data_IF_840555721217
#
_entry.id   IF_840555721217
#
_cell.length_a   1.000
_cell.length_b   1.000
_cell.length_c   1.000
_cell.angle_alpha   90.00
_cell.angle_beta   90.00
_cell.angle_gamma   90.00
#
_symmetry.space_group_name_H-M   'P 1'
#
loop_
_entity.id
_entity.type
_entity.pdbx_description
1 polymer ?
#
# COMPACT_ATOMS: atom_id res chain seq x y z
N UNK A 1 -33.13 21.56 5.53
CA UNK A 1 -31.87 21.25 6.07
C UNK A 1 -31.86 19.84 6.54
N UNK A 2 -30.81 19.63 5.21
CA UNK A 2 -29.98 18.49 5.60
C UNK A 2 -29.23 18.16 7.02
N UNK A 3 -29.14 17.14 7.65
CA UNK A 3 -28.74 17.10 8.75
C UNK A 3 -27.08 17.46 8.98
N UNK A 4 -26.71 18.01 9.15
CA UNK A 4 -25.06 18.63 8.91
C UNK A 4 -24.07 17.62 10.46
N UNK A 5 -24.67 16.29 10.44
CA UNK A 5 -24.00 15.78 11.59
C UNK A 5 -23.05 15.14 11.71
N UNK A 6 -21.73 15.85 12.04
CA UNK A 6 -20.66 15.41 12.52
C UNK A 6 -21.00 14.24 13.01
N UNK A 7 -20.33 13.23 12.49
CA UNK A 7 -20.13 11.43 13.11
C UNK A 7 -19.60 11.73 14.85
N UNK A 8 -18.77 12.91 15.27
CA UNK A 8 -18.01 13.00 16.59
C UNK A 8 -17.84 14.24 16.69
N UNK A 9 -17.70 14.69 17.94
CA UNK A 9 -17.44 16.20 18.27
C UNK A 9 -15.61 15.90 19.01
N UNK A 10 -15.49 14.46 18.97
CA UNK A 10 -14.28 13.73 19.41
C UNK A 10 -13.01 14.60 18.71
N UNK A 11 -11.90 14.87 19.33
CA UNK A 11 -10.37 15.16 18.22
C UNK A 11 -9.60 14.56 17.45
N UNK A 12 -9.73 15.08 16.54
CA UNK A 12 -9.22 13.81 15.60
C UNK A 12 -7.69 13.88 15.59
N UNK A 13 -7.14 13.12 15.72
CA UNK A 13 -5.41 13.28 15.25
C UNK A 13 -4.97 12.83 13.77
N UNK A 14 -4.79 13.73 13.10
CA UNK A 14 -4.22 13.55 11.69
C UNK A 14 -2.99 13.04 11.11
N UNK A 15 -2.65 11.47 11.77
CA UNK A 15 -1.27 11.19 11.40
C UNK A 15 -0.54 11.07 9.97
N UNK A 16 0.62 11.95 9.84
CA UNK A 16 1.01 11.97 8.41
C UNK A 16 2.49 11.72 9.17
N UNK A 17 3.31 11.88 7.74
CA UNK A 17 5.10 12.00 7.43
C UNK A 17 5.53 10.70 8.08
N UNK A 18 5.87 10.30 8.90
CA UNK A 18 7.22 9.00 9.60
C UNK A 18 8.40 9.23 8.87
N UNK A 19 8.83 7.91 8.68
CA UNK A 19 10.16 7.55 8.47
C UNK A 19 10.27 7.00 7.44
N UNK A 20 9.30 6.22 6.80
CA UNK A 20 9.58 5.57 5.38
C UNK A 20 10.06 6.51 4.22
N UNK A 21 10.48 5.76 2.99
CA UNK A 21 10.85 6.26 1.88
C UNK A 21 9.67 7.11 0.87
N UNK A 22 8.48 7.55 1.74
CA UNK A 22 7.22 8.03 1.44
C UNK A 22 6.66 8.53 1.69
N UNK A 23 7.64 9.59 3.01
CA UNK A 23 7.51 10.46 3.57
C UNK A 23 6.81 11.83 3.21
N UNK A 24 7.26 12.20 2.18
CA UNK A 24 6.42 13.38 1.56
C UNK A 24 5.38 13.04 0.85
N UNK A 25 4.69 11.96 0.64
CA UNK A 25 3.25 11.53 0.04
C UNK A 25 2.71 11.84 1.25
N UNK A 26 3.00 11.06 2.22
CA UNK A 26 2.14 10.79 3.55
C UNK A 26 2.06 12.21 4.20
N UNK A 27 2.83 13.37 4.16
CA UNK A 27 2.81 14.74 4.41
C UNK A 27 1.58 15.41 3.60
N UNK A 28 1.55 15.46 2.16
CA UNK A 28 1.24 16.03 1.70
C UNK A 28 -0.84 15.52 1.63
N UNK A 29 -0.51 14.06 1.47
CA UNK A 29 -2.29 12.98 1.94
C UNK A 29 -2.71 13.47 3.77
N UNK A 30 -1.91 13.45 4.09
CA UNK A 30 -1.96 14.00 5.71
C UNK A 30 -2.70 15.57 5.97
N UNK A 31 -2.01 16.91 5.21
CA UNK A 31 -2.57 17.85 5.01
C UNK A 31 -3.78 18.36 4.10
N UNK A 32 -4.01 17.24 3.28
CA UNK A 32 -4.89 17.26 2.33
C UNK A 32 -6.46 16.75 3.19
N UNK A 33 -6.17 15.55 3.84
CA UNK A 33 -7.17 15.16 4.91
C UNK A 33 -7.39 15.59 6.14
N UNK A 34 -6.72 16.60 6.77
CA UNK A 34 -6.52 17.63 7.79
C UNK A 34 -7.48 18.62 7.23
N UNK A 35 -7.32 19.35 6.21
CA UNK A 35 -7.83 20.52 5.34
C UNK A 35 -9.20 20.38 5.36
N UNK A 36 -9.48 19.16 4.47
CA UNK A 36 -11.10 18.63 4.88
C UNK A 36 -11.62 18.50 5.90
N UNK A 37 -11.04 18.04 7.27
CA UNK A 37 -11.41 17.99 8.55
C UNK A 37 -12.21 19.20 8.52
N UNK A 38 -11.44 20.28 8.91
CA UNK A 38 -11.71 21.57 9.12
C UNK A 38 -12.39 21.75 8.31
N UNK A 39 -12.33 21.84 7.25
CA UNK A 39 -13.73 22.37 6.42
C UNK A 39 -15.25 21.73 6.44
N UNK A 40 -14.93 20.56 7.02
CA UNK A 40 -16.73 20.15 7.75
C UNK A 40 -16.61 20.66 8.98
N UNK A 41 -15.61 21.30 9.99
CA UNK A 41 -16.09 21.48 10.73
C UNK A 41 -15.77 20.54 12.21
N UNK A 42 -15.06 19.51 11.92
CA UNK A 42 -14.53 19.14 13.00
C UNK A 42 -13.12 19.31 13.65
N UNK A 43 -12.99 19.20 15.07
CA UNK A 43 -11.56 19.40 16.04
C UNK A 43 -11.01 18.58 15.06
N UNK A 44 -9.54 19.05 14.21
CA UNK A 44 -8.92 17.89 13.92
C UNK A 44 -6.96 18.39 14.19
N UNK A 45 -6.15 18.31 14.19
CA UNK A 45 -4.77 18.48 14.48
C UNK A 45 -3.89 17.65 13.78
N UNK A 46 -3.16 18.00 12.75
CA UNK A 46 -2.38 17.47 11.88
C UNK A 46 -1.09 17.23 12.88
N UNK A 47 -0.62 15.98 12.72
CA UNK A 47 0.54 15.02 13.53
C UNK A 47 1.43 14.91 13.03
N UNK A 48 3.03 14.96 12.72
CA UNK A 48 3.79 14.10 12.37
C UNK A 48 4.43 13.24 12.94
N UNK A 49 4.54 11.89 12.74
CA UNK A 49 4.83 10.79 13.71
C UNK A 49 5.94 11.00 13.27
N UNK A 50 7.11 10.92 15.07
CA UNK A 50 8.05 11.20 15.01
C UNK A 50 8.12 10.06 16.70
N UNK A 51 8.99 9.85 17.25
CA UNK A 51 9.44 8.62 18.28
C UNK A 51 8.72 9.70 19.82
N UNK A 52 8.25 10.75 19.52
CA UNK A 52 7.47 11.60 20.36
C UNK A 52 5.85 11.50 20.57
N UNK A 53 5.78 11.15 19.59
CA UNK A 53 4.29 10.70 18.91
C UNK A 53 3.35 10.53 20.52
N UNK A 54 3.65 9.85 21.24
CA UNK A 54 3.05 9.15 22.43
C UNK A 54 2.76 10.57 22.93
N UNK A 55 3.44 11.98 23.70
CA UNK A 55 3.42 12.72 24.36
C UNK A 55 2.43 13.98 23.46
N UNK A 56 2.96 13.44 22.31
CA UNK A 56 1.47 14.52 21.12
C UNK A 56 0.16 13.86 21.18
N UNK A 57 0.09 12.95 21.63
CA UNK A 57 -1.36 12.42 21.37
C UNK A 57 -1.78 12.62 22.50
N UNK A 58 -1.20 12.91 23.72
CA UNK A 58 -1.62 12.96 24.96
C UNK A 58 -2.22 14.34 24.96
N UNK A 59 -1.01 15.32 24.60
CA UNK A 59 -0.57 16.80 25.03
C UNK A 59 -1.99 17.37 24.04
N UNK A 60 -2.47 16.71 22.72
CA UNK A 60 -3.43 17.32 22.01
C UNK A 60 -4.37 16.67 22.33
N UNK A 61 -4.80 15.43 23.52
CA UNK A 61 -6.04 14.72 23.57
C UNK A 61 -6.58 14.37 22.79
N UNK A 62 -5.93 13.84 21.47
CA UNK A 62 -6.53 13.29 20.48
C UNK A 62 -7.19 11.57 21.02
N UNK A 63 -8.26 11.47 20.86
CA UNK A 63 -9.36 10.43 20.82
C UNK A 63 -9.69 9.89 19.54
N UNK A 64 -9.00 10.12 18.54
CA UNK A 64 -9.54 9.02 16.94
C UNK A 64 -8.34 9.40 16.33
N UNK A 65 -7.83 8.55 15.71
CA UNK A 65 -6.56 9.28 14.77
C UNK A 65 -6.79 8.34 13.53
N UNK A 66 -6.70 9.43 12.61
CA UNK A 66 -6.52 9.30 11.06
C UNK A 66 -5.34 8.94 10.37
N UNK A 67 -5.47 7.75 10.06
CA UNK A 67 -3.91 7.34 9.40
C UNK A 67 -4.01 7.71 8.04
N UNK A 68 -2.94 8.05 7.42
CA UNK A 68 -2.00 8.76 6.48
C UNK A 68 -1.11 9.08 6.09
N UNK A 69 -0.31 7.72 6.99
CA UNK A 69 0.92 7.48 6.77
C UNK A 69 1.19 6.23 5.63
N UNK A 70 2.22 6.08 4.95
CA UNK A 70 2.57 5.37 4.11
C UNK A 70 4.01 4.85 4.02
N UNK A 71 3.17 3.23 3.66
CA UNK A 71 4.63 2.61 3.40
C UNK A 71 5.23 1.76 5.13
N UNK A 72 6.15 1.11 5.02
CA UNK A 72 6.74 0.55 6.73
C UNK A 72 6.65 1.63 7.63
N UNK A 73 6.28 1.05 8.83
CA UNK A 73 5.68 1.70 10.01
C UNK A 73 4.18 2.61 10.15
N UNK A 74 3.87 2.43 9.23
CA UNK A 74 2.37 3.45 9.33
C UNK A 74 1.47 2.04 8.60
N UNK A 75 2.14 1.47 7.50
CA UNK A 75 0.86 0.98 6.68
C UNK A 75 0.61 -1.27 7.04
N UNK A 76 2.49 -1.40 8.05
CA UNK A 76 2.60 -2.50 8.11
C UNK A 76 2.02 -3.16 9.39
N UNK A 77 0.98 -2.81 10.29
CA UNK A 77 0.54 -2.78 11.61
C UNK A 77 1.39 -2.33 12.55
N UNK A 78 2.87 -1.92 12.14
CA UNK A 78 3.24 -0.95 13.58
C UNK A 78 2.65 0.17 14.37
N UNK A 79 2.18 1.08 13.58
CA UNK A 79 1.14 2.08 14.07
C UNK A 79 -0.35 1.80 14.41
N UNK A 80 -0.19 0.45 14.04
CA UNK A 80 -2.03 -0.20 14.52
C UNK A 80 -1.68 -0.65 16.07
N UNK A 81 -0.65 -1.51 16.23
CA UNK A 81 -0.41 -1.94 17.55
C UNK A 81 -0.02 -0.85 18.26
N UNK A 82 0.67 0.15 18.17
CA UNK A 82 0.71 1.08 19.25
C UNK A 82 -0.46 1.76 19.90
N UNK A 83 -1.59 2.06 18.54
CA UNK A 83 -2.72 2.93 18.99
C UNK A 83 -3.50 1.86 19.44
N UNK A 84 -3.39 0.50 19.06
CA UNK A 84 -4.33 -0.55 20.41
C UNK A 84 -3.48 -0.49 21.72
N UNK A 85 -2.25 -0.31 21.80
CA UNK A 85 -2.07 -0.67 22.95
C UNK A 85 -2.37 1.15 23.84
N UNK A 86 -2.16 2.06 23.43
CA UNK A 86 -2.78 3.04 23.56
C UNK A 86 -4.20 3.35 24.09
N UNK A 87 -5.04 2.24 23.42
CA UNK A 87 -6.44 2.69 23.30
C UNK A 87 -7.41 3.67 22.64
N UNK A 88 -6.54 4.42 21.35
CA UNK A 88 -6.90 5.23 21.18
C UNK A 88 -7.48 4.12 19.54
N UNK A 89 -8.91 4.42 19.07
CA UNK A 89 -9.10 4.43 17.83
C UNK A 89 -8.69 4.92 16.42
N UNK A 90 -8.72 4.23 15.40
CA UNK A 90 -8.02 4.66 14.29
C UNK A 90 -8.91 4.38 12.66
N UNK A 91 -8.74 4.93 12.10
CA UNK A 91 -9.38 4.79 10.79
C UNK A 91 -8.18 3.58 9.78
N UNK A 92 -8.90 2.68 8.98
CA UNK A 92 -8.45 1.70 8.32
C UNK A 92 -7.54 -0.09 8.76
N UNK A 93 -7.51 -0.53 8.29
CA UNK A 93 -6.98 -1.94 8.98
C UNK A 93 -6.64 -2.07 10.31
N UNK A 94 -6.96 -2.90 10.84
CA UNK A 94 -6.13 -3.61 12.39
C UNK A 94 -4.41 -4.05 12.18
N UNK A 95 -4.02 -4.52 12.80
CA UNK A 95 -2.76 -5.09 13.39
C UNK A 95 -2.34 -5.94 12.16
N UNK A 96 -3.21 -7.31 12.49
CA UNK A 96 -3.05 -8.23 11.43
C UNK A 96 -3.06 -8.09 10.49
N UNK A 97 -4.54 -7.05 9.35
CA UNK A 97 -4.69 -7.11 8.38
C UNK A 97 -3.50 -6.41 7.39
N UNK A 98 -3.10 -4.87 8.40
CA UNK A 98 -2.41 -4.30 7.57
C UNK A 98 -1.06 -4.94 7.64
N UNK A 99 -0.26 -6.02 9.04
CA UNK A 99 0.74 -6.40 8.36
C UNK A 99 0.73 -7.83 7.24
N UNK A 100 -0.75 -8.34 7.22
CA UNK A 100 -0.68 -9.20 5.82
C UNK A 100 -0.41 -8.44 4.55
N UNK A 101 -1.35 -7.34 4.28
CA UNK A 101 -1.63 -6.41 3.31
C UNK A 101 -0.34 -5.87 2.79
N UNK A 102 0.61 -5.68 3.59
CA UNK A 102 2.16 -5.22 3.52
C UNK A 102 2.62 -6.22 2.63
N UNK A 103 2.85 -7.29 3.37
CA UNK A 103 3.54 -8.43 2.90
C UNK A 103 3.18 -9.31 1.78
N UNK A 104 3.71 -9.40 0.86
CA UNK A 104 3.02 -9.81 -0.75
C UNK A 104 2.97 -10.92 -0.95
N UNK A 105 3.97 -11.65 0.21
CA UNK A 105 4.25 -13.18 -0.10
C UNK A 105 2.86 -14.13 0.97
N UNK A 106 2.75 -13.26 1.48
CA UNK A 106 2.06 -13.34 2.80
C UNK A 106 0.43 -13.67 2.05
N UNK A 107 0.38 -12.05 2.05
CA UNK A 107 -1.07 -11.94 0.91
C UNK A 107 -1.29 -12.95 -0.09
N UNK A 108 -0.55 -13.18 -0.63
CA UNK A 108 -0.68 -13.91 -2.18
C UNK A 108 -0.92 -15.36 -1.65
N UNK A 109 -0.33 -15.97 -0.62
CA UNK A 109 -0.66 -17.07 -0.03
C UNK A 109 -1.82 -17.65 0.24
N UNK A 110 -2.48 -16.51 1.25
CA UNK A 110 -3.69 -16.27 1.52
C UNK A 110 -5.24 -16.05 0.81
N UNK A 111 -4.53 -15.48 -0.24
CA UNK A 111 -5.53 -14.96 -1.43
C UNK A 111 -5.79 -16.63 -1.94
N UNK A 112 -4.48 -17.30 -2.63
CA UNK A 112 -4.20 -18.36 -3.44
C UNK A 112 -5.55 -19.34 -2.65
N UNK A 113 -5.13 -19.56 -0.74
CA UNK A 113 -5.75 -20.51 -0.54
C UNK A 113 -7.33 -20.29 -0.57
N UNK A 114 -7.78 -19.00 -0.48
CA UNK A 114 -9.09 -19.17 -0.70
C UNK A 114 -9.79 -18.73 -2.20
N UNK A 115 -9.32 -19.16 -3.08
CA UNK A 115 -9.29 -19.63 -4.44
C UNK A 115 -9.60 -18.15 -5.44
N UNK A 116 -8.81 -17.04 -4.89
CA UNK A 116 -8.46 -15.81 -5.30
C UNK A 116 -7.36 -16.02 -6.27
N UNK A 117 -7.84 -15.72 -7.62
CA UNK A 117 -6.32 -15.98 -8.36
C UNK A 117 -5.17 -14.65 -8.18
N UNK A 118 -4.04 -15.53 -8.14
CA UNK A 118 -3.36 -14.68 -7.81
C UNK A 118 -1.54 -15.11 -9.72
N UNK A 119 -1.01 -14.42 -9.51
CA UNK A 119 0.20 -14.68 -10.80
C UNK A 119 0.99 -16.22 -9.89
N UNK A 120 1.41 -16.90 -11.00
CA UNK A 120 2.60 -17.78 -10.31
C UNK A 120 3.74 -17.41 -10.16
N UNK A 121 4.62 -17.44 -8.94
CA UNK A 121 5.68 -17.02 -8.43
C UNK A 121 6.50 -17.87 -6.95
N UNK A 122 7.21 -16.81 -7.03
CA UNK A 122 7.99 -18.02 -5.97
C UNK A 122 8.92 -16.36 -5.02
N UNK A 123 9.57 -17.13 -3.90
CA UNK A 123 10.26 -15.91 -2.95
C UNK A 123 11.91 -16.07 -3.14
N UNK A 124 12.43 -15.61 -3.51
CA UNK A 124 14.08 -15.71 -3.27
C UNK A 124 14.76 -14.67 -2.06
N UNK A 125 15.35 -15.60 -1.07
CA UNK A 125 15.64 -14.97 0.25
C UNK A 125 17.42 -14.37 -0.28
N UNK A 126 17.88 -12.98 0.24
CA UNK A 126 18.90 -12.20 0.02
C UNK A 126 19.67 -13.48 0.82
N UNK A 127 21.24 -13.82 -0.27
CA UNK A 127 21.77 -14.75 0.04
C UNK A 127 21.87 -16.02 -0.98
N UNK A 128 20.35 -16.24 -1.57
CA UNK A 128 20.13 -18.05 -1.95
C UNK A 128 21.24 -17.84 -3.46
N UNK A 129 20.87 -16.44 -3.97
CA UNK A 129 21.68 -16.30 -5.52
C UNK A 129 21.20 -17.52 -6.49
N UNK A 130 19.88 -17.99 -6.67
CA UNK A 130 19.99 -19.01 -7.55
C UNK A 130 19.95 -18.74 -9.38
N UNK A 131 20.52 -19.22 -10.16
CA UNK A 131 20.36 -19.47 -11.06
C UNK A 131 19.12 -19.10 -12.04
N UNK A 132 18.49 -18.00 -12.68
CA UNK A 132 17.08 -18.18 -13.54
C UNK A 132 16.70 -19.54 -13.87
N UNK A 133 17.15 -20.07 -14.39
CA UNK A 133 17.20 -21.51 -15.44
C UNK A 133 16.42 -22.20 -14.58
N UNK A 134 16.58 -22.42 -12.84
CA UNK A 134 16.32 -22.89 -11.78
C UNK A 134 15.27 -22.72 -11.48
N UNK A 135 14.91 -21.07 -10.95
CA UNK A 135 14.08 -20.53 -10.34
C UNK A 135 12.55 -21.18 -11.65
N UNK A 136 13.08 -20.66 -13.02
CA UNK A 136 11.52 -20.92 -14.16
C UNK A 136 11.64 -22.00 -14.38
N UNK A 137 11.88 -23.13 -13.70
CA UNK A 137 11.45 -24.53 -13.79
C UNK A 137 11.06 -25.15 -12.52
N UNK A 138 11.47 -24.41 -11.45
CA UNK A 138 10.82 -24.75 -10.17
C UNK A 138 9.36 -24.05 -9.99
N UNK A 139 9.53 -23.04 -10.18
CA UNK A 139 7.81 -22.37 -10.17
C UNK A 139 7.46 -22.23 -11.15
N UNK A 140 7.60 -23.14 -12.36
CA UNK A 140 6.82 -22.94 -13.83
C UNK A 140 6.39 -21.37 -14.33
N UNK A 141 7.52 -21.43 -14.49
CA UNK A 141 7.30 -19.31 -14.87
C UNK A 141 7.93 -19.49 -16.66
N UNK A 142 7.84 -18.42 -17.13
CA UNK A 142 8.39 -18.13 -18.12
C UNK A 142 8.93 -16.87 -19.03
N UNK A 143 9.64 -16.36 -19.03
CA UNK A 143 9.70 -14.51 -19.48
C UNK A 143 8.97 -14.24 -19.84
N UNK A 144 8.62 -12.81 -19.80
CA UNK A 144 9.00 -11.82 -18.87
C UNK A 144 8.38 -12.46 -17.48
N UNK A 145 9.15 -12.03 -16.21
CA UNK A 145 8.85 -12.54 -15.00
C UNK A 145 9.10 -11.01 -14.19
N UNK A 146 8.25 -10.86 -13.20
CA UNK A 146 8.49 -9.52 -12.50
C UNK A 146 9.35 -9.98 -10.91
N UNK A 147 10.25 -8.83 -10.61
CA UNK A 147 10.57 -8.95 -9.32
C UNK A 147 10.74 -8.03 -8.66
N UNK A 148 10.51 -8.12 -7.25
CA UNK A 148 10.23 -7.21 -6.41
C UNK A 148 10.53 -7.25 -4.62
N UNK A 149 10.51 -6.46 -4.03
CA UNK A 149 10.93 -6.94 -2.95
C UNK A 149 8.66 -7.09 -2.48
N UNK A 150 9.49 -7.19 -1.23
CA UNK A 150 8.33 -7.93 -0.51
C UNK A 150 7.24 -7.67 0.08
N UNK A 151 7.43 -6.52 1.13
CA UNK A 151 7.26 -5.69 1.93
C UNK A 151 7.57 -3.72 1.39
N UNK A 152 7.16 -3.38 0.77
CA UNK A 152 7.52 -2.35 0.19
C UNK A 152 6.50 -1.91 -1.05
N UNK A 153 6.04 -0.87 -0.36
CA UNK A 153 4.89 0.25 -1.57
C UNK A 153 5.51 0.86 -3.16
N UNK A 154 4.60 1.56 -3.69
CA UNK A 154 4.92 2.46 -4.48
C UNK A 154 6.41 2.18 -5.77
N UNK A 155 6.01 0.91 -5.96
CA UNK A 155 6.70 0.10 -7.47
C UNK A 155 8.28 0.67 -7.34
N UNK A 156 8.83 0.43 -5.40
CA UNK A 156 10.03 0.85 -5.40
C UNK A 156 10.82 -0.51 -5.28
N UNK A 157 11.86 -0.49 -6.59
CA UNK A 157 12.97 -1.86 -6.54
C UNK A 157 12.06 -3.48 -7.42
N UNK A 158 11.22 -2.59 -8.34
CA UNK A 158 10.35 -3.46 -9.02
C UNK A 158 10.99 -3.45 -10.57
N UNK A 159 11.75 -4.67 -11.04
CA UNK A 159 11.89 -5.33 -12.15
C UNK A 159 11.16 -5.88 -12.89
N UNK A 160 11.15 -5.43 -14.69
CA UNK A 160 10.50 -6.48 -15.59
C UNK A 160 11.45 -7.10 -16.10
N UNK A 161 11.74 -8.92 -15.93
CA UNK A 161 13.23 -9.15 -16.86
C UNK A 161 12.45 -9.94 -17.81
N UNK A 162 12.72 -9.36 -18.60
CA UNK A 162 12.53 -9.65 -20.49
C UNK A 162 13.61 -10.56 -20.98
N UNK A 163 14.93 -11.18 -20.44
CA UNK A 163 16.21 -11.47 -20.75
C UNK A 163 16.48 -11.92 -19.76
N UNK A 164 17.61 -13.03 -19.91
CA UNK A 164 18.22 -13.68 -18.58
C UNK A 164 19.40 -13.21 -18.07
N UNK A 165 19.81 -11.98 -19.19
CA UNK A 165 21.23 -11.04 -18.62
C UNK A 165 20.49 -10.22 -17.44
N UNK A 166 19.14 -9.75 -17.23
CA UNK A 166 18.82 -8.76 -16.34
C UNK A 166 18.32 -9.52 -14.77
N UNK A 167 18.52 -10.86 -15.02
CA UNK A 167 18.12 -11.58 -13.88
C UNK A 167 19.15 -10.96 -12.14
N UNK A 168 20.39 -10.98 -12.33
CA UNK A 168 21.25 -10.38 -11.61
C UNK A 168 20.97 -8.84 -10.93
N UNK A 169 20.61 -8.34 -11.48
CA UNK A 169 20.69 -6.50 -11.37
C UNK A 169 19.26 -6.54 -10.86
N UNK A 170 17.83 -7.27 -11.36
CA UNK A 170 16.79 -7.19 -10.76
C UNK A 170 16.48 -8.01 -9.65
N UNK A 171 17.16 -9.02 -9.20
CA UNK A 171 17.19 -9.17 -7.57
C UNK A 171 18.25 -8.91 -6.62
N UNK A 172 19.55 -7.97 -6.97
CA UNK A 172 20.36 -7.26 -5.98
C UNK A 172 19.60 -6.00 -6.31
N UNK A 173 18.70 -5.20 -7.05
CA UNK A 173 17.71 -4.52 -6.71
C UNK A 173 16.92 -4.36 -5.75
N UNK A 174 15.92 -5.47 -5.94
CA UNK A 174 14.96 -6.01 -4.58
C UNK A 174 15.48 -6.52 -3.55
N UNK A 175 16.72 -6.66 -3.37
CA UNK A 175 17.25 -6.59 -2.26
C UNK A 175 18.26 -5.82 -1.27
N UNK A 176 18.31 -4.78 -2.15
CA UNK A 176 18.82 -2.93 -1.82
C UNK A 176 17.37 -2.61 -0.92
N UNK A 177 16.22 -3.47 -0.83
CA UNK A 177 15.21 -2.68 -0.21
C UNK A 177 14.03 -3.45 0.26
N UNK A 178 14.92 -5.05 0.47
CA UNK A 178 14.03 -6.17 1.67
C UNK A 178 14.85 -7.32 1.45
N UNK A 179 15.10 -7.69 2.01
CA UNK A 179 15.50 -9.69 2.31
C UNK A 179 15.09 -10.78 1.67
N UNK A 180 14.00 -10.21 1.40
CA UNK A 180 12.87 -11.52 0.48
C UNK A 180 12.79 -10.68 -0.78
N UNK A 181 12.89 -11.55 -1.96
CA UNK A 181 12.36 -11.25 -3.36
C UNK A 181 11.03 -11.65 -4.01
N UNK A 182 10.46 -11.14 -4.58
CA UNK A 182 9.26 -11.82 -4.49
C UNK A 182 9.40 -12.10 -6.32
N UNK A 183 9.09 -12.67 -6.98
CA UNK A 183 8.89 -13.65 -8.11
C UNK A 183 8.41 -14.08 -9.01
N UNK A 184 7.73 -13.30 -9.89
CA UNK A 184 6.38 -13.93 -10.52
C UNK A 184 6.49 -13.51 -12.09
N UNK A 185 4.84 -14.51 -12.42
CA UNK A 185 4.60 -14.22 -13.90
C UNK A 185 4.46 -12.78 -14.39
N UNK A 186 4.93 -12.40 -15.08
CA UNK A 186 4.37 -10.75 -15.71
C UNK A 186 2.86 -11.44 -16.27
N UNK A 187 1.67 -10.77 -15.54
CA UNK A 187 0.50 -10.86 -16.39
C UNK A 187 0.29 -9.18 -17.24
N UNK A 188 0.45 -9.57 -18.49
CA UNK A 188 -0.09 -8.93 -19.67
C UNK A 188 -1.28 -7.70 -19.33
N UNK A 189 -2.35 -7.08 -19.83
CA UNK A 189 -3.40 -6.29 -20.08
C UNK A 189 -3.80 -5.51 -19.28
N UNK A 190 -4.76 -5.02 -18.72
CA UNK A 190 -5.77 -3.79 -17.99
C UNK A 190 -5.14 -4.04 -16.48
N UNK A 191 -4.41 -2.52 -15.90
CA UNK A 191 -4.26 -2.68 -14.67
C UNK A 191 -5.79 -1.80 -14.00
N UNK A 192 -5.78 -2.34 -12.85
CA UNK A 192 -7.12 -2.72 -12.33
C UNK A 192 -7.46 -2.10 -11.12
N UNK A 193 -8.18 -1.02 -10.10
CA UNK A 193 -7.88 -1.16 -9.13
C UNK A 193 -9.90 -0.66 -8.28
N UNK A 194 -9.72 -1.18 -7.10
CA UNK A 194 -11.12 -1.00 -6.84
C UNK A 194 -11.24 -0.44 -5.54
N UNK A 195 -11.91 0.71 -4.62
CA UNK A 195 -11.82 1.58 -3.98
C UNK A 195 -12.91 0.71 -2.68
N UNK A 196 -13.04 0.09 -1.87
CA UNK A 196 -13.33 -0.17 -0.69
C UNK A 196 -13.88 0.91 0.46
N UNK A 197 -15.04 1.18 0.98
CA UNK A 197 -15.05 2.03 2.08
C UNK A 197 -16.51 1.57 2.92
N UNK A 198 -16.14 1.40 3.90
CA UNK A 198 -16.60 0.66 5.26
C UNK A 198 -16.28 -0.09 6.32
N UNK A 199 -17.18 -1.21 7.07
CA UNK A 199 -16.45 -1.89 7.76
C UNK A 199 -17.59 -3.44 7.87
N UNK A 200 -16.44 -4.41 8.22
CA UNK A 200 -17.22 -5.76 8.25
C UNK A 200 -17.97 -5.73 9.02
N UNK A 201 -18.75 -4.85 9.89
CA UNK A 201 -19.69 -5.21 10.77
C UNK A 201 -21.08 -4.16 9.84
N UNK A 202 -20.57 -2.92 9.50
CA UNK A 202 -22.05 -1.42 8.86
C UNK A 202 -21.94 -2.55 6.92
N UNK A 203 -21.04 -3.29 6.76
CA UNK A 203 -20.74 -3.78 5.72
C UNK A 203 -20.11 -2.57 4.97
N UNK A 204 -19.54 -3.26 3.54
CA UNK A 204 -18.55 -2.74 2.62
C UNK A 204 -19.17 -2.55 1.71
N UNK A 205 -18.86 -1.02 1.14
CA UNK A 205 -19.38 -0.45 -0.45
C UNK A 205 -18.15 -0.49 -0.83
N UNK A 206 -18.32 -1.23 -2.26
CA UNK A 206 -17.50 -1.52 -3.29
C UNK A 206 -17.78 0.19 -4.33
N UNK A 207 -16.80 0.84 -4.58
CA UNK A 207 -16.80 1.72 -5.52
C UNK A 207 -16.25 1.20 -6.88
N UNK A 208 -16.93 1.94 -8.04
CA UNK A 208 -16.50 1.74 -9.35
C UNK A 208 -15.09 1.62 -9.69
N UNK A 209 -14.88 0.62 -10.13
CA UNK A 209 -13.76 0.09 -10.57
C UNK A 209 -13.02 1.37 -10.95
N UNK A 210 -11.16 1.79 -10.94
CA UNK A 210 -10.78 2.56 -12.00
C UNK A 210 -9.87 1.56 -12.74
N UNK A 211 -9.66 1.95 -13.84
CA UNK A 211 -8.38 1.45 -14.75
C UNK A 211 -7.26 2.35 -15.19
N UNK A 212 -6.59 1.75 -14.79
CA UNK A 212 -4.89 2.71 -14.60
C UNK A 212 -4.43 2.66 -15.81
N UNK A 213 -4.42 3.29 -16.83
CA UNK A 213 -3.85 3.32 -18.24
C UNK A 213 -2.23 4.11 -18.18
N UNK A 214 -0.96 3.41 -17.71
CA UNK A 214 0.32 4.32 -17.53
C UNK A 214 0.73 4.07 -18.79
N UNK A 215 1.77 5.25 -19.42
CA UNK A 215 2.25 5.71 -20.85
C UNK A 215 3.67 4.57 -20.72
N UNK A 216 3.28 3.63 -21.99
CA UNK A 216 4.41 2.54 -22.14
C UNK A 216 3.80 0.99 -21.45
N UNK A 217 2.89 1.07 -20.83
CA UNK A 217 2.26 -0.15 -20.34
C UNK A 217 2.97 -0.73 -19.07
N UNK A 218 3.85 0.50 -17.76
CA UNK A 218 4.11 0.05 -16.88
C UNK A 218 3.96 0.96 -15.80
N UNK A 219 3.64 0.62 -14.34
CA UNK A 219 2.84 1.57 -13.62
C UNK A 219 3.97 1.97 -12.75
N UNK A 220 4.44 2.44 -13.24
CA UNK A 220 6.21 2.75 -12.41
C UNK A 220 5.56 4.51 -11.12
N UNK A 221 6.35 4.26 -10.17
CA UNK A 221 7.03 5.69 -9.27
C UNK A 221 7.00 7.07 -9.90
N UNK A 222 7.14 7.22 -11.24
CA UNK A 222 6.98 8.09 -12.03
C UNK A 222 5.71 8.77 -12.67
N UNK A 223 5.50 7.27 -12.69
CA UNK A 223 3.77 7.53 -13.73
C UNK A 223 2.98 7.09 -12.61
N UNK A 224 2.95 7.46 -11.14
CA UNK A 224 2.19 7.52 -9.64
C UNK A 224 2.20 9.07 -9.44
N UNK A 225 2.85 10.11 -9.47
CA UNK A 225 3.11 11.31 -8.71
C UNK A 225 3.57 12.16 -9.98
N UNK A 226 4.02 11.73 -11.01
CA UNK A 226 3.79 12.73 -12.43
C UNK A 226 2.54 13.15 -12.76
N UNK A 227 2.28 14.43 -13.32
CA UNK A 227 1.24 15.21 -13.28
C UNK A 227 0.67 14.81 -14.81
N UNK A 228 0.10 14.34 -15.01
CA UNK A 228 -0.70 14.16 -16.74
C UNK A 228 -0.28 13.26 -17.48
N UNK A 229 0.60 11.83 -16.93
CA UNK A 229 1.02 10.69 -18.22
C UNK A 229 0.26 9.59 -17.56
N UNK A 230 -0.60 9.19 -16.52
CA UNK A 230 -1.51 8.38 -16.28
C UNK A 230 -2.83 8.43 -16.62
N UNK A 231 -3.57 8.16 -17.76
CA UNK A 231 -5.29 8.13 -17.45
C UNK A 231 -5.59 7.54 -16.37
N UNK A 232 -6.53 7.87 -15.89
CA UNK A 232 -7.67 7.13 -14.90
C UNK A 232 -8.92 7.01 -15.48
N UNK A 233 -9.40 6.31 -15.72
CA UNK A 233 -10.74 5.60 -16.72
C UNK A 233 -11.97 5.57 -15.16
N UNK A 234 -12.51 5.64 -15.00
CA UNK A 234 -13.52 5.33 -13.36
C UNK A 234 -14.93 5.85 -13.92
N UNK A 235 -15.72 4.95 -14.11
CA UNK A 235 -15.94 3.77 -14.29
C UNK A 235 -14.74 2.81 -15.45
N UNK A 236 -13.95 1.96 -14.70
CA UNK A 236 -13.46 1.24 -16.21
C UNK A 236 -14.00 0.74 -16.94
N UNK A 237 -13.92 0.80 -18.20
CA UNK A 237 -14.46 0.38 -19.44
C UNK A 237 -14.24 -0.85 -19.71
N UNK A 238 -14.29 -1.55 -18.70
CA UNK A 238 -14.22 -3.28 -18.78
C UNK A 238 -15.56 -4.05 -19.31
N UNK A 239 -15.51 -5.03 -20.74
CA UNK A 239 -16.36 -5.85 -20.66
C UNK A 239 -17.55 -6.49 -19.37
N UNK A 240 -18.78 -6.42 -19.21
CA UNK A 240 -19.38 -7.26 -18.21
C UNK A 240 -19.09 -8.72 -18.13
#
# INVERSE_FOLDING_TARGET
>A
MVATGRITDARIGVLMGGRSSERDISLKTGQAVHQALIRLGYDAVAIDVTDRLHRELENQKVAIAFLSLHGPGGEDGTIQGFLETMGIPYTGSGVRASAVGMHKAVTKTLLAAHGVPVAAGTVVREGDRPALAKILREAHLELPIVVKPVAQGSTIGVTVVRRAGQWKEALALAHRFDPEAMVESYIAGHEAAVSLVGTAAEGVKVLPAIEIVAPEGFYDFSAKYQKGKTQYLCPAPFPP
#
